data_IF_465223263016
#
_entry.id   IF_465223263016
#
_cell.length_a   1.000
_cell.length_b   1.000
_cell.length_c   1.000
_cell.angle_alpha   90.00
_cell.angle_beta   90.00
_cell.angle_gamma   90.00
#
_symmetry.space_group_name_H-M   'P 1'
#
loop_
_entity.id
_entity.type
_entity.pdbx_description
1 polymer ?
#
# COMPACT_ATOMS: atom_id res chain seq x y z
N UNK A 1 -13.77 21.24 36.15
CA UNK A 1 -12.98 21.76 34.68
C UNK A 1 -11.58 20.47 33.94
N UNK A 2 -11.60 19.63 35.15
CA UNK A 2 -11.07 18.31 33.88
C UNK A 2 -11.94 17.21 33.40
N UNK A 3 -13.83 16.81 32.93
CA UNK A 3 -13.83 15.99 33.30
C UNK A 3 -14.48 16.28 31.47
N UNK A 4 -14.67 17.77 31.09
CA UNK A 4 -15.04 17.96 29.85
C UNK A 4 -13.77 17.88 28.52
N UNK A 5 -12.29 18.34 29.68
CA UNK A 5 -11.22 18.50 28.98
C UNK A 5 -10.90 16.58 28.63
N UNK A 6 -11.26 15.44 29.30
CA UNK A 6 -10.54 14.37 29.34
C UNK A 6 -11.69 13.95 27.74
N UNK A 7 -13.32 14.56 27.87
CA UNK A 7 -14.03 13.52 26.98
C UNK A 7 -13.49 14.71 25.75
N UNK A 8 -12.76 15.84 25.48
CA UNK A 8 -12.66 16.75 24.34
C UNK A 8 -11.77 15.62 23.70
N UNK A 9 -10.24 15.27 24.34
CA UNK A 9 -9.17 14.65 23.86
C UNK A 9 -9.77 13.27 23.75
N UNK A 10 -10.59 12.54 24.19
CA UNK A 10 -10.86 11.15 23.94
C UNK A 10 -11.71 11.75 22.55
N UNK A 11 -12.08 12.39 22.33
CA UNK A 11 -13.02 12.69 21.25
C UNK A 11 -12.23 12.97 19.52
N UNK A 12 -11.00 13.54 20.36
CA UNK A 12 -10.15 13.86 19.25
C UNK A 12 -9.21 12.70 18.61
N UNK A 13 -8.69 11.96 19.62
CA UNK A 13 -7.86 10.80 19.42
C UNK A 13 -8.77 9.48 18.17
N UNK A 14 -10.09 9.39 18.79
CA UNK A 14 -10.68 9.20 17.93
C UNK A 14 -11.15 9.14 16.67
N UNK A 15 -11.03 10.52 16.57
CA UNK A 15 -11.57 11.03 14.96
C UNK A 15 -9.97 10.60 14.01
N UNK A 16 -8.67 10.87 14.78
CA UNK A 16 -7.68 10.92 14.05
C UNK A 16 -7.46 9.51 13.40
N UNK A 17 -7.79 8.33 14.23
CA UNK A 17 -8.19 6.89 14.15
C UNK A 17 -9.11 6.48 12.67
N UNK A 18 -9.87 7.70 12.29
CA UNK A 18 -10.72 7.57 10.98
C UNK A 18 -10.18 8.03 9.56
N UNK A 19 -8.53 8.78 9.59
CA UNK A 19 -7.72 9.19 8.66
C UNK A 19 -7.99 8.05 8.22
N UNK A 20 -7.90 7.69 6.45
CA UNK A 20 -7.08 6.53 5.90
C UNK A 20 -5.80 7.44 5.01
N UNK A 21 -5.01 7.08 5.51
CA UNK A 21 -3.37 7.53 5.11
C UNK A 21 -2.86 6.66 3.56
N UNK A 22 -3.40 7.35 2.82
CA UNK A 22 -3.33 7.23 1.13
C UNK A 22 -1.57 7.31 0.74
N UNK A 23 -1.38 7.00 -0.34
CA UNK A 23 -0.10 7.01 -0.57
C UNK A 23 -0.41 7.01 -2.46
N UNK A 24 0.83 7.84 -3.33
CA UNK A 24 0.42 7.21 -4.30
C UNK A 24 2.06 6.83 -5.32
N UNK A 25 1.46 5.89 -6.19
CA UNK A 25 2.99 4.99 -6.78
C UNK A 25 3.39 5.44 -8.34
N UNK A 26 4.73 6.31 -8.33
CA UNK A 26 4.41 7.11 -9.95
C UNK A 26 5.57 6.36 -10.47
N UNK A 27 6.23 5.44 -9.87
CA UNK A 27 7.23 4.44 -10.73
C UNK A 27 7.41 2.98 -10.03
N UNK A 28 7.29 1.42 -10.81
CA UNK A 28 6.60 1.66 -11.86
C UNK A 28 4.86 2.18 -11.49
N UNK A 29 4.15 2.52 -12.99
CA UNK A 29 2.89 2.84 -13.04
C UNK A 29 2.16 1.81 -12.48
N UNK A 30 0.99 2.08 -11.29
CA UNK A 30 0.00 1.24 -10.38
C UNK A 30 -1.10 0.80 -11.99
N UNK A 31 -1.77 -0.48 -11.60
CA UNK A 31 -2.58 -1.24 -12.57
C UNK A 31 -3.40 0.53 -12.45
N UNK A 32 -3.71 0.91 -11.53
CA UNK A 32 -4.73 1.81 -12.27
C UNK A 32 -5.14 3.12 -10.76
N UNK A 33 -5.53 4.52 -10.68
CA UNK A 33 -5.68 4.51 -9.34
C UNK A 33 -6.95 4.92 -9.09
N UNK A 34 -7.31 4.75 -8.11
CA UNK A 34 -8.42 5.21 -7.08
C UNK A 34 -8.26 4.82 -5.97
N UNK A 35 -7.88 5.79 -5.22
CA UNK A 35 -7.69 6.13 -3.52
C UNK A 35 -8.64 5.47 -2.57
N UNK A 36 -9.80 5.40 -3.34
CA UNK A 36 -11.02 4.96 -2.25
C UNK A 36 -11.17 3.65 -1.92
N UNK A 37 -9.71 3.10 -3.21
CA UNK A 37 -10.16 1.78 -3.28
C UNK A 37 -8.76 1.06 -2.65
N UNK A 38 -8.17 1.84 -1.97
CA UNK A 38 -6.90 1.32 -1.49
C UNK A 38 -5.92 0.29 -0.43
N UNK A 39 -7.34 0.24 -0.28
CA UNK A 39 -7.36 -0.75 1.21
C UNK A 39 -8.03 -2.00 0.61
N UNK A 40 -8.38 -2.02 -0.50
CA UNK A 40 -8.71 -3.54 -1.34
C UNK A 40 -7.49 -4.06 -1.48
N UNK A 41 -7.59 -5.36 -2.09
CA UNK A 41 -6.67 -6.01 -3.03
C UNK A 41 -6.05 -5.26 -4.67
N UNK A 42 -4.65 -4.61 -4.69
CA UNK A 42 -4.29 -3.82 -5.66
C UNK A 42 -5.38 -2.86 -5.70
N UNK A 43 -5.77 -2.29 -4.67
CA UNK A 43 -6.25 -1.07 -4.53
C UNK A 43 -8.00 -0.82 -5.42
N UNK A 44 -8.50 -2.22 -5.29
CA UNK A 44 -9.91 -2.94 -6.10
C UNK A 44 -9.67 -3.30 -7.74
N UNK A 45 -8.10 -3.38 -8.01
CA UNK A 45 -8.18 -3.64 -9.43
C UNK A 45 -6.78 -5.03 -9.25
N UNK A 46 -7.92 -6.35 -9.04
CA UNK A 46 -7.45 -7.83 -9.36
C UNK A 46 -6.87 -8.32 -10.54
N UNK A 47 -6.88 -7.77 -11.62
CA UNK A 47 -7.06 -8.47 -12.80
C UNK A 47 -6.33 -6.84 -13.42
N UNK A 48 -4.65 -7.49 -13.98
CA UNK A 48 -4.37 -6.31 -14.90
C UNK A 48 -4.69 -5.66 -16.08
N UNK A 49 -5.38 -4.39 -15.66
CA UNK A 49 -6.28 -3.66 -16.85
C UNK A 49 -5.60 -2.80 -17.82
N UNK A 50 -4.05 -2.45 -17.10
CA UNK A 50 -3.30 -1.22 -17.80
C UNK A 50 -2.04 -2.02 -18.61
N UNK A 51 -1.81 -3.37 -18.61
CA UNK A 51 -0.49 -3.99 -19.05
C UNK A 51 0.22 -3.85 -18.29
N UNK A 52 1.55 -4.29 -18.99
CA UNK A 52 3.16 -4.73 -17.98
C UNK A 52 3.95 -3.57 -18.62
N UNK A 53 4.33 -3.41 -16.77
CA UNK A 53 5.61 -2.03 -17.21
C UNK A 53 7.61 -2.99 -17.56
N UNK A 54 7.89 -2.23 -18.00
CA UNK A 54 9.08 -2.85 -18.42
C UNK A 54 10.03 -2.72 -17.06
N UNK A 55 10.72 -3.67 -16.53
CA UNK A 55 11.37 -3.31 -15.20
C UNK A 55 12.83 -3.70 -14.70
N UNK A 56 13.71 -2.62 -14.72
CA UNK A 56 15.50 -3.28 -15.10
C UNK A 56 15.63 -4.61 -13.80
N UNK A 57 16.14 -5.35 -14.67
CA UNK A 57 16.57 -6.23 -14.43
C UNK A 57 18.43 -6.08 -13.21
N UNK A 58 18.75 -5.61 -13.94
CA UNK A 58 20.34 -4.80 -13.80
C UNK A 58 20.36 -3.32 -13.63
N UNK A 59 21.28 -3.07 -12.61
CA UNK A 59 21.55 -1.76 -11.90
C UNK A 59 20.28 -1.21 -11.20
N UNK A 60 20.52 0.58 -11.26
CA UNK A 60 19.08 0.70 -9.99
C UNK A 60 17.60 0.95 -11.06
N UNK A 61 16.83 -0.09 -9.92
CA UNK A 61 15.35 -0.53 -9.98
C UNK A 61 14.61 0.04 -9.17
N UNK A 62 14.39 1.03 -9.18
CA UNK A 62 13.24 2.32 -7.90
C UNK A 62 11.78 1.51 -7.88
N UNK A 63 11.11 1.67 -7.00
CA UNK A 63 10.10 1.84 -6.95
C UNK A 63 10.05 2.95 -6.42
N UNK A 64 8.91 3.88 -6.86
CA UNK A 64 9.03 5.31 -6.33
C UNK A 64 7.23 5.61 -5.79
N UNK A 65 6.80 5.82 -4.71
CA UNK A 65 6.11 6.33 -4.68
C UNK A 65 6.05 7.61 -3.55
N UNK A 66 4.85 8.59 -3.35
CA UNK A 66 4.50 9.48 -2.72
C UNK A 66 3.85 9.46 -1.31
N UNK A 67 4.07 9.96 -0.26
CA UNK A 67 3.27 9.51 0.46
C UNK A 67 2.99 10.50 1.03
N UNK A 68 1.69 11.05 1.30
CA UNK A 68 0.91 12.22 1.75
C UNK A 68 1.22 12.29 3.29
N UNK A 69 1.43 11.35 4.06
CA UNK A 69 1.69 11.54 5.40
C UNK A 69 3.26 11.78 5.59
N UNK A 70 3.57 12.15 6.71
CA UNK A 70 5.13 12.73 7.23
C UNK A 70 5.79 11.17 7.47
N UNK A 71 5.36 10.11 8.01
CA UNK A 71 5.43 8.67 8.03
C UNK A 71 4.64 7.74 7.60
N UNK A 72 5.01 7.02 7.14
CA UNK A 72 4.66 5.50 6.99
C UNK A 72 5.36 4.10 7.00
N UNK A 73 4.71 3.27 7.17
CA UNK A 73 5.56 1.43 7.48
C UNK A 73 5.05 1.36 6.06
N UNK A 74 6.36 0.59 5.24
CA UNK A 74 6.06 0.42 4.27
C UNK A 74 6.56 -0.82 3.58
N UNK A 75 5.69 -1.88 3.26
CA UNK A 75 6.46 -3.46 2.40
C UNK A 75 6.32 -3.58 0.91
N UNK A 76 7.09 -3.79 0.45
CA UNK A 76 6.47 -3.98 -1.09
C UNK A 76 6.58 -5.74 -1.21
N UNK A 77 6.12 -6.01 -1.40
CA UNK A 77 5.77 -7.67 -2.23
C UNK A 77 6.00 -7.95 -3.48
N UNK A 78 6.34 -9.81 -4.02
CA UNK A 78 6.42 -9.70 -5.19
C UNK A 78 5.86 -10.84 -5.46
N UNK A 79 5.11 -11.23 -6.40
CA UNK A 79 4.75 -12.59 -7.38
C UNK A 79 5.46 -12.44 -8.24
N UNK A 80 5.95 -14.21 -8.82
CA UNK A 80 6.29 -14.49 -10.08
C UNK A 80 4.95 -15.37 -10.78
N UNK A 81 4.01 -14.84 -10.26
CA UNK A 81 2.88 -15.48 -11.01
C UNK A 81 2.61 -14.87 -11.95
N UNK A 82 2.05 -14.69 -13.33
CA UNK A 82 2.03 -14.02 -14.43
C UNK A 82 0.57 -13.01 -14.31
N UNK A 83 0.04 -14.15 -13.35
CA UNK A 83 -1.46 -12.81 -13.70
C UNK A 83 -2.25 -12.77 -11.97
N UNK A 84 -1.30 -12.84 -11.07
CA UNK A 84 -1.93 -12.34 -9.80
C UNK A 84 -3.01 -11.74 -8.82
N UNK A 85 -4.07 -12.60 -8.72
CA UNK A 85 -5.29 -11.95 -8.26
C UNK A 85 -5.74 -12.39 -6.89
N UNK A 86 -5.03 -12.28 -6.26
CA UNK A 86 -5.16 -12.35 -4.69
C UNK A 86 -3.70 -12.50 -3.80
N UNK A 87 -3.72 -12.42 -2.74
CA UNK A 87 -2.38 -11.74 -1.79
C UNK A 87 -1.98 -13.52 -1.71
N UNK A 88 -2.73 -14.39 -2.09
CA UNK A 88 -2.28 -15.74 -1.95
C UNK A 88 -0.79 -16.14 -3.17
N UNK A 89 -1.15 -15.60 -4.41
CA UNK A 89 -0.26 -15.28 -5.19
C UNK A 89 1.31 -14.65 -4.72
N UNK A 90 1.33 -13.99 -3.71
CA UNK A 90 2.15 -13.34 -3.22
C UNK A 90 3.14 -14.22 -2.14
N UNK A 91 2.89 -15.49 -2.17
CA UNK A 91 3.11 -16.22 -1.33
C UNK A 91 4.03 -17.86 -1.89
N UNK A 92 5.40 -18.26 -1.42
CA UNK A 92 5.93 -19.69 -1.58
C UNK A 92 6.12 -20.38 -0.35
N UNK A 93 5.55 -21.54 -0.63
CA UNK A 93 5.61 -22.72 0.50
C UNK A 93 5.06 -21.58 1.87
N UNK A 94 3.60 -20.99 1.59
CA UNK A 94 3.23 -20.57 2.83
C UNK A 94 3.85 -19.58 3.20
N UNK A 95 4.99 -18.87 3.02
CA UNK A 95 5.41 -17.76 3.30
C UNK A 95 5.40 -16.75 2.24
N UNK A 96 5.17 -15.22 2.96
CA UNK A 96 5.00 -14.20 2.18
C UNK A 96 6.24 -13.71 1.85
N UNK A 97 6.90 -13.15 0.13
CA UNK A 97 7.52 -13.09 -0.58
C UNK A 97 7.89 -11.65 -0.58
N UNK A 98 8.47 -11.19 0.62
CA UNK A 98 9.77 -9.77 0.54
C UNK A 98 10.19 -9.42 -0.01
N UNK A 99 9.90 -8.72 -1.03
CA UNK A 99 10.96 -7.80 -1.13
C UNK A 99 11.89 -6.70 -0.53
N UNK A 100 10.82 -6.03 -0.02
CA UNK A 100 11.00 -5.35 0.75
C UNK A 100 10.21 -5.42 2.38
N UNK A 101 10.53 -5.49 3.70
CA UNK A 101 9.70 -5.77 4.57
C UNK A 101 9.56 -4.35 5.46
N UNK A 102 8.37 -4.59 6.01
CA UNK A 102 7.65 -3.05 6.93
C UNK A 102 8.98 -2.72 7.90
N UNK A 103 9.37 -1.65 7.35
CA UNK A 103 9.78 -0.29 8.10
C UNK A 103 9.75 0.93 7.95
#
# INVERSE_FOLDING_TARGET
MAPLQFFLISIVVFISTLCSAHFTQSYPPPRALDIEKEVNFCGGYPVNASGRHPFPLSGPAPVIIDSHHKSAQIAVLLSTNPDPSSFADFNTSGKTNYVKPYG
#
